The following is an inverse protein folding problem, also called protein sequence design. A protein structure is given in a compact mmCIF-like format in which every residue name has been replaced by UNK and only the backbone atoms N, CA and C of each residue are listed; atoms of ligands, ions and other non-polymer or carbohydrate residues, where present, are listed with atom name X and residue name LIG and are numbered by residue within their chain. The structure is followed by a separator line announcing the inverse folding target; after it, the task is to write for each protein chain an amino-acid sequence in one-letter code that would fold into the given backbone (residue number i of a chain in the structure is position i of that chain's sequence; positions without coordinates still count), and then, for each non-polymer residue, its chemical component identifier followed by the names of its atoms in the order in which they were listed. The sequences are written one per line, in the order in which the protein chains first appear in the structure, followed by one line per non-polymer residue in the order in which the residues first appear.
data_IF_796392490667
#
_entry.id   IF_796392490667
#
_cell.length_a   1.000
_cell.length_b   1.000
_cell.length_c   1.000
_cell.angle_alpha   90.00
_cell.angle_beta   90.00
_cell.angle_gamma   90.00
#
_symmetry.space_group_name_H-M   'P 1'
#
loop_
_entity.id
_entity.type
_entity.pdbx_description
1 polymer ?
#
# COMPACT_ATOMS: atom_id res chain seq x y z
N UNK A 1 20.36 -15.04 -21.25
CA UNK A 1 19.35 -15.54 -22.48
C UNK A 1 19.92 -16.64 -23.43
N UNK A 2 21.34 -16.61 -23.80
CA UNK A 2 21.64 -17.55 -24.90
C UNK A 2 23.00 -17.97 -24.44
N UNK A 3 23.31 -18.52 -23.66
CA UNK A 3 24.65 -18.98 -23.05
C UNK A 3 25.12 -20.54 -24.12
N UNK A 4 24.56 -21.14 -24.38
CA UNK A 4 24.98 -21.73 -25.51
C UNK A 4 25.40 -21.12 -26.82
N UNK A 5 24.76 -20.68 -27.56
CA UNK A 5 25.17 -19.77 -28.48
C UNK A 5 26.63 -18.97 -28.24
N UNK A 6 26.48 -17.95 -27.14
CA UNK A 6 27.56 -17.58 -26.33
C UNK A 6 29.27 -18.46 -26.66
N UNK A 7 28.83 -19.42 -25.98
CA UNK A 7 29.96 -20.85 -26.26
C UNK A 7 30.37 -20.94 -27.34
N UNK A 8 30.19 -20.90 -28.46
CA UNK A 8 30.20 -21.57 -29.62
C UNK A 8 30.65 -20.32 -30.51
N UNK A 9 30.42 -18.82 -30.44
CA UNK A 9 30.66 -18.09 -31.08
C UNK A 9 32.28 -17.53 -31.28
N UNK A 10 32.62 -17.34 -32.51
CA UNK A 10 34.50 -17.35 -32.74
C UNK A 10 34.82 -15.87 -31.71
N UNK A 11 33.77 -14.95 -31.05
CA UNK A 11 34.23 -13.20 -30.74
C UNK A 11 33.11 -13.33 -29.66
N UNK A 12 33.50 -14.09 -28.68
CA UNK A 12 32.87 -13.49 -27.88
C UNK A 12 32.68 -12.45 -26.65
N UNK A 13 33.60 -12.28 -26.65
CA UNK A 13 33.70 -10.42 -26.22
C UNK A 13 34.22 -9.74 -27.11
N UNK A 14 33.99 -9.73 -28.18
CA UNK A 14 33.76 -8.81 -29.26
C UNK A 14 32.75 -7.58 -29.06
N UNK A 15 32.97 -6.06 -29.18
CA UNK A 15 32.25 -5.34 -29.28
C UNK A 15 30.82 -5.64 -30.42
N UNK A 16 29.78 -4.46 -30.31
CA UNK A 16 28.85 -4.53 -31.22
C UNK A 16 29.67 -3.84 -32.90
N UNK A 17 30.19 -2.78 -32.86
CA UNK A 17 30.62 -2.39 -33.52
C UNK A 17 32.10 -3.74 -34.54
N UNK A 18 32.41 -4.52 -33.76
CA UNK A 18 33.16 -5.39 -34.43
C UNK A 18 32.41 -6.75 -35.17
N UNK A 19 31.42 -6.55 -34.81
CA UNK A 19 29.98 -7.63 -35.32
C UNK A 19 29.20 -7.40 -36.34
N UNK A 20 29.82 -6.43 -37.08
CA UNK A 20 28.54 -6.21 -38.65
C UNK A 20 29.78 -4.77 -38.80
N UNK A 21 28.53 -4.57 -39.99
CA UNK A 21 29.10 -3.46 -40.82
C UNK A 21 27.75 -2.09 -41.23
N UNK A 22 28.12 -1.30 -42.00
CA UNK A 22 27.17 -0.27 -42.48
C UNK A 22 27.15 -0.51 -43.43
N UNK A 23 26.20 -1.01 -44.20
CA UNK A 23 25.64 -0.92 -45.64
C UNK A 23 24.39 -0.05 -45.98
N UNK A 24 24.91 0.47 -47.27
CA UNK A 24 23.28 1.84 -47.22
C UNK A 24 22.64 2.32 -46.00
N UNK A 25 23.41 2.33 -44.82
CA UNK A 25 22.84 3.19 -43.66
C UNK A 25 22.01 2.03 -43.20
N UNK A 26 22.19 0.80 -43.15
CA UNK A 26 21.42 -0.37 -42.39
C UNK A 26 22.57 -0.90 -41.51
N UNK A 27 22.26 -1.29 -40.54
CA UNK A 27 23.68 -2.23 -40.21
C UNK A 27 23.13 -3.25 -40.14
N UNK A 28 24.61 -4.52 -40.52
CA UNK A 28 24.33 -5.71 -41.59
C UNK A 28 25.20 -6.69 -40.24
N UNK A 29 24.69 -7.50 -39.63
CA UNK A 29 25.64 -8.46 -38.32
C UNK A 29 26.29 -9.21 -39.11
N UNK A 30 27.36 -9.30 -38.45
CA UNK A 30 28.70 -10.52 -38.74
C UNK A 30 28.69 -11.35 -37.90
N UNK A 31 28.00 -12.56 -37.94
CA UNK A 31 28.04 -13.76 -36.65
C UNK A 31 28.91 -14.88 -37.05
N UNK A 32 30.04 -15.46 -36.31
CA UNK A 32 31.52 -15.94 -36.84
C UNK A 32 30.88 -16.85 -35.90
N UNK A 33 30.76 -18.13 -36.09
CA UNK A 33 30.55 -19.49 -35.02
C UNK A 33 31.73 -20.84 -35.63
N UNK A 34 32.21 -20.79 -34.41
CA UNK A 34 33.16 -22.29 -34.28
C UNK A 34 33.06 -23.26 -35.41
N UNK A 35 31.75 -23.59 -35.36
CA UNK A 35 31.37 -24.85 -36.06
C UNK A 35 30.23 -24.35 -36.52
N UNK A 36 29.40 -25.36 -37.26
CA UNK A 36 27.95 -25.16 -37.63
C UNK A 36 27.06 -25.38 -36.38
N UNK A 37 25.75 -25.43 -36.84
CA UNK A 37 24.67 -25.58 -35.52
C UNK A 37 24.37 -26.69 -36.11
N UNK A 38 23.71 -27.31 -34.50
CA UNK A 38 22.72 -28.80 -34.59
C UNK A 38 21.38 -28.22 -34.51
N UNK A 39 20.64 -29.17 -35.16
CA UNK A 39 19.08 -28.62 -35.87
C UNK A 39 18.80 -28.09 -34.57
N UNK A 40 18.98 -28.28 -32.77
CA UNK A 40 17.96 -28.03 -32.15
C UNK A 40 18.39 -26.26 -31.79
N UNK A 41 19.88 -25.88 -32.14
CA UNK A 41 20.48 -24.78 -31.87
C UNK A 41 20.10 -23.79 -33.00
N UNK A 42 19.54 -24.37 -34.47
CA UNK A 42 18.86 -23.38 -35.09
C UNK A 42 17.83 -22.69 -34.80
N UNK A 43 16.80 -23.58 -33.70
CA UNK A 43 15.93 -22.36 -33.04
C UNK A 43 16.00 -21.40 -32.38
N UNK A 44 17.14 -21.99 -31.31
CA UNK A 44 18.04 -20.68 -30.55
C UNK A 44 18.36 -19.53 -31.23
N UNK A 45 19.33 -19.91 -32.67
CA UNK A 45 19.79 -18.71 -33.40
C UNK A 45 18.77 -18.24 -33.97
N UNK A 46 17.45 -18.34 -34.13
CA UNK A 46 16.50 -17.87 -34.72
C UNK A 46 15.59 -16.75 -33.69
N UNK A 47 15.71 -17.64 -32.83
CA UNK A 47 15.37 -16.38 -31.26
C UNK A 47 16.17 -15.33 -31.05
N UNK A 48 17.08 -15.95 -31.20
CA UNK A 48 18.39 -14.55 -31.04
C UNK A 48 18.44 -13.37 -32.14
N UNK A 49 18.22 -14.19 -33.05
CA UNK A 49 18.48 -13.13 -34.16
C UNK A 49 17.20 -12.07 -33.91
N UNK A 50 16.12 -12.66 -33.57
CA UNK A 50 15.03 -11.80 -33.46
C UNK A 50 15.14 -10.64 -32.68
N UNK A 51 15.67 -11.40 -31.47
CA UNK A 51 16.08 -9.49 -30.57
C UNK A 51 17.23 -8.94 -30.93
N UNK A 52 18.81 -9.02 -32.00
CA UNK A 52 19.51 -8.73 -32.29
C UNK A 52 19.15 -7.48 -33.53
N UNK A 53 17.64 -8.09 -34.37
CA UNK A 53 17.41 -7.51 -35.55
C UNK A 53 16.51 -6.37 -35.08
N UNK A 54 16.08 -6.85 -33.96
CA UNK A 54 14.91 -5.58 -33.67
C UNK A 54 15.76 -4.36 -33.00
N UNK A 55 16.83 -3.91 -32.54
CA UNK A 55 17.66 -3.42 -32.02
C UNK A 55 18.40 -2.23 -33.29
N UNK A 56 17.60 -1.06 -32.96
CA UNK A 56 18.10 0.12 -33.86
C UNK A 56 19.30 0.89 -33.74
N UNK A 57 20.06 0.32 -34.15
CA UNK A 57 21.83 1.05 -33.95
C UNK A 57 21.59 2.80 -34.36
N UNK A 58 22.55 3.58 -33.64
CA UNK A 58 22.62 4.55 -34.56
C UNK A 58 24.31 4.86 -34.46
N UNK A 59 24.65 6.31 -35.16
CA UNK A 59 25.92 6.86 -35.28
C UNK A 59 26.43 7.37 -34.10
N UNK A 60 25.38 7.50 -32.94
CA UNK A 60 25.69 7.99 -31.80
C UNK A 60 26.85 7.66 -30.79
N UNK A 61 27.03 8.34 -29.91
CA UNK A 61 27.60 7.81 -28.48
C UNK A 61 26.77 6.80 -27.66
N UNK A 62 27.91 6.19 -27.51
CA UNK A 62 26.98 5.00 -26.68
C UNK A 62 26.54 5.59 -25.06
N UNK A 63 24.98 5.35 -24.75
CA UNK A 63 24.91 6.21 -23.60
C UNK A 63 24.25 5.14 -22.30
N UNK A 64 24.34 5.72 -20.65
CA UNK A 64 23.83 4.27 -20.40
C UNK A 64 22.40 4.72 -20.22
N UNK A 65 21.58 4.28 -21.03
CA UNK A 65 20.06 4.20 -20.22
C UNK A 65 19.73 3.47 -19.22
N UNK A 66 18.36 4.05 -18.07
CA UNK A 66 18.09 2.95 -17.16
C UNK A 66 16.58 2.35 -18.17
N UNK A 67 16.48 1.05 -18.61
CA UNK A 67 15.60 0.12 -19.03
C UNK A 67 14.33 0.88 -18.77
N UNK A 68 13.90 1.12 -17.74
CA UNK A 68 12.67 1.41 -17.26
C UNK A 68 12.49 2.92 -17.30
N UNK A 69 13.43 3.35 -18.06
CA UNK A 69 13.26 5.50 -18.10
C UNK A 69 13.81 5.46 -18.58
N UNK A 70 13.76 5.99 -20.25
CA UNK A 70 14.71 6.00 -21.10
C UNK A 70 14.50 7.77 -21.41
N UNK A 71 15.80 8.17 -21.30
CA UNK A 71 16.06 9.80 -21.34
C UNK A 71 15.51 10.53 -19.51
N UNK A 72 15.33 9.19 -18.65
CA UNK A 72 15.19 9.99 -17.40
C UNK A 72 16.52 9.55 -16.38
N UNK A 73 17.02 8.63 -16.58
CA UNK A 73 17.96 7.61 -15.98
C UNK A 73 17.55 7.39 -14.56
N UNK A 74 18.46 7.03 -14.02
CA UNK A 74 17.88 5.78 -12.94
C UNK A 74 17.50 7.12 -11.57
N UNK A 75 16.31 6.51 -11.07
CA UNK A 75 15.57 6.74 -10.10
C UNK A 75 15.21 5.80 -9.00
N UNK A 76 15.50 5.88 -7.70
CA UNK A 76 15.05 4.91 -7.17
C UNK A 76 13.05 4.73 -7.16
N UNK A 77 12.89 5.68 -7.27
CA UNK A 77 11.57 5.75 -7.58
C UNK A 77 10.93 5.08 -8.69
N UNK A 78 11.65 4.87 -9.93
CA UNK A 78 11.30 4.09 -11.04
C UNK A 78 11.56 2.82 -10.66
N UNK A 79 12.68 2.44 -10.38
CA UNK A 79 13.07 0.81 -10.35
C UNK A 79 12.52 0.49 -9.05
N UNK A 80 11.64 0.97 -8.13
CA UNK A 80 10.71 0.48 -7.08
C UNK A 80 9.81 0.27 -7.52
N UNK A 81 8.75 1.39 -7.96
CA UNK A 81 7.42 0.57 -8.87
C UNK A 81 7.36 -0.29 -10.23
N UNK A 82 8.64 0.11 -10.69
CA UNK A 82 8.59 -1.31 -11.78
C UNK A 82 8.93 -2.48 -11.27
N UNK A 83 9.88 -2.58 -10.39
CA UNK A 83 9.88 -3.70 -9.70
C UNK A 83 8.33 -4.30 -9.28
N UNK A 84 8.38 -3.53 -7.97
CA UNK A 84 6.71 -3.51 -7.67
C UNK A 84 5.67 -4.29 -8.92
N UNK A 85 5.63 -3.83 -10.27
CA UNK A 85 4.71 -4.00 -11.13
C UNK A 85 5.02 -5.07 -11.36
N UNK A 86 6.17 -5.75 -11.48
CA UNK A 86 6.86 -6.93 -12.24
C UNK A 86 6.35 -7.91 -11.01
N UNK A 87 6.75 -7.56 -10.15
CA UNK A 87 6.72 -8.90 -8.68
C UNK A 87 5.25 -8.92 -8.07
N UNK A 88 4.27 -8.16 -8.27
CA UNK A 88 2.88 -8.20 -7.87
C UNK A 88 2.02 -8.94 -8.69
N UNK A 89 1.24 -9.85 -8.71
CA UNK A 89 0.14 -10.35 -9.56
C UNK A 89 -0.47 -8.88 -10.16
N UNK A 90 -1.23 -9.23 -11.33
CA UNK A 90 -2.14 -8.24 -11.83
C UNK A 90 -3.54 -7.94 -10.82
N UNK A 91 -3.70 -8.24 -10.14
CA UNK A 91 -4.64 -7.89 -9.04
C UNK A 91 -4.70 -7.12 -8.01
N UNK A 92 -3.05 -6.05 -7.80
CA UNK A 92 -2.84 -5.71 -6.63
C UNK A 92 -2.37 -4.54 -7.17
N UNK A 93 -2.72 -3.87 -8.43
CA UNK A 93 -2.08 -2.77 -9.17
C UNK A 93 -2.97 -1.71 -8.49
N UNK A 94 -4.62 -2.06 -8.71
CA UNK A 94 -6.01 -1.62 -8.72
C UNK A 94 -6.20 -1.04 -7.35
N UNK A 95 -5.91 -2.09 -6.49
CA UNK A 95 -5.69 -2.13 -4.67
C UNK A 95 -4.58 -1.17 -4.56
N UNK A 96 -3.26 -1.08 -5.27
CA UNK A 96 -2.06 0.08 -5.15
C UNK A 96 -2.83 1.71 -5.00
N UNK A 97 -3.70 1.68 -6.22
CA UNK A 97 -3.87 2.74 -6.74
C UNK A 97 -4.82 3.69 -5.69
N UNK A 98 -5.94 2.27 -5.18
CA UNK A 98 -7.11 2.87 -4.13
C UNK A 98 -6.12 3.33 -3.26
N UNK A 99 -5.06 2.44 -2.51
CA UNK A 99 -4.64 2.28 -1.15
C UNK A 99 -3.16 4.21 -1.76
N UNK A 100 -3.07 4.49 -2.36
CA UNK A 100 -2.73 5.50 -2.75
C UNK A 100 -3.34 6.72 -2.34
N UNK A 101 -4.62 6.78 -3.15
CA UNK A 101 -5.81 8.01 -2.77
C UNK A 101 -6.02 7.83 -1.38
N UNK A 102 -6.33 6.89 -0.71
CA UNK A 102 -6.64 6.96 0.77
C UNK A 102 -5.79 7.39 1.45
N UNK A 103 -4.12 6.69 1.23
CA UNK A 103 -3.16 7.23 2.01
C UNK A 103 -2.82 9.07 2.02
N UNK A 104 -3.41 9.82 0.53
CA UNK A 104 -3.08 10.82 0.66
C UNK A 104 -4.02 11.71 1.42
N UNK A 105 -5.31 11.05 1.54
CA UNK A 105 -6.29 11.88 2.45
C UNK A 105 -6.34 11.55 4.12
N UNK A 106 -4.99 10.85 4.50
CA UNK A 106 -4.66 10.57 6.05
C UNK A 106 -4.72 12.11 6.57
N UNK A 107 -3.53 12.68 5.76
CA UNK A 107 -2.74 13.68 6.52
C UNK A 107 -4.00 15.26 6.62
N UNK A 108 -4.88 15.15 5.76
CA UNK A 108 -5.86 15.74 5.83
C UNK A 108 -6.93 15.85 6.56
N UNK A 109 -6.97 16.44 8.11
CA UNK A 109 -7.56 15.93 9.45
C UNK A 109 -7.58 16.45 10.44
N UNK A 110 -8.23 16.87 11.66
CA UNK A 110 -8.00 17.71 12.46
C UNK A 110 -7.50 17.10 13.98
N UNK A 111 -7.30 15.72 13.31
CA UNK A 111 -6.70 14.80 14.81
C UNK A 111 -4.94 15.30 15.03
N UNK A 112 -4.69 14.96 16.01
CA UNK A 112 -3.48 14.98 16.30
C UNK A 112 -1.76 14.80 15.39
N UNK A 113 -1.15 15.18 15.37
CA UNK A 113 0.53 14.81 14.25
C UNK A 113 0.49 13.16 14.17
N UNK A 114 0.47 12.88 15.68
CA UNK A 114 1.18 11.31 16.44
C UNK A 114 -0.68 10.29 15.51
N UNK A 115 -0.83 11.14 15.27
CA UNK A 115 -2.57 10.14 15.15
C UNK A 115 -2.44 10.17 13.44
N UNK A 116 -2.46 11.32 12.89
CA UNK A 116 -1.78 11.47 11.52
C UNK A 116 -1.24 9.79 10.90
N UNK A 117 0.17 9.98 11.52
CA UNK A 117 1.42 8.90 11.22
C UNK A 117 0.92 7.62 11.44
N UNK A 118 0.15 7.74 12.72
CA UNK A 118 0.02 6.27 13.19
C UNK A 118 -1.62 5.37 12.12
N UNK A 119 -1.97 6.65 11.87
CA UNK A 119 -3.21 6.30 10.47
C UNK A 119 -2.91 6.08 9.16
N UNK A 120 -1.63 6.67 9.19
CA UNK A 120 -0.66 6.54 7.91
C UNK A 120 -0.25 4.69 7.99
N UNK A 121 0.05 4.65 9.25
CA UNK A 121 1.05 3.13 9.28
C UNK A 121 0.05 1.92 9.41
N UNK A 122 -1.47 2.14 9.93
CA UNK A 122 -2.01 1.17 10.01
C UNK A 122 -2.72 1.00 8.05
N UNK A 123 -3.10 2.19 7.25
CA UNK A 123 -3.03 2.05 6.14
C UNK A 123 -2.11 0.91 5.15
N UNK A 124 -0.80 0.99 5.60
CA UNK A 124 0.24 0.83 4.87
C UNK A 124 0.58 -0.75 5.59
N UNK A 125 -0.44 -1.08 6.56
CA UNK A 125 0.48 -2.94 7.35
C UNK A 125 1.41 -2.83 7.85
N UNK A 126 1.77 -1.51 8.56
CA UNK A 126 3.21 -1.20 8.80
C UNK A 126 3.44 -1.13 10.51
N UNK A 127 2.18 -1.13 11.56
CA UNK A 127 2.26 -1.19 12.72
C UNK A 127 2.70 -2.42 13.79
N UNK A 128 3.41 -2.63 14.65
CA UNK A 128 3.76 -4.03 15.04
C UNK A 128 2.39 -4.64 15.47
N UNK A 129 1.69 -4.76 14.65
CA UNK A 129 0.61 -6.22 15.45
C UNK A 129 1.27 -7.21 15.47
N UNK A 130 1.24 -8.33 15.99
CA UNK A 130 1.44 -9.64 16.13
C UNK A 130 1.75 -10.33 15.11
N UNK A 131 1.06 -10.57 13.79
CA UNK A 131 2.00 -10.94 12.45
C UNK A 131 3.04 -10.23 12.18
N UNK A 132 3.13 -8.81 12.21
CA UNK A 132 4.09 -8.19 11.51
C UNK A 132 5.41 -8.51 12.58
N UNK A 133 5.20 -8.34 13.75
CA UNK A 133 6.03 -9.07 14.62
C UNK A 133 6.97 -10.31 14.32
N UNK A 134 5.78 -10.98 14.20
CA UNK A 134 6.35 -12.31 13.71
C UNK A 134 7.14 -12.67 12.00
N UNK A 135 6.97 -11.64 11.46
CA UNK A 135 7.69 -11.11 9.79
C UNK A 135 8.99 -10.60 10.22
N UNK A 136 9.00 -10.28 11.06
CA UNK A 136 10.26 -9.67 11.83
C UNK A 136 10.88 -10.56 12.34
N UNK A 137 10.89 -11.93 13.07
CA UNK A 137 11.27 -12.31 13.67
C UNK A 137 11.59 -11.91 15.49
N UNK A 138 10.36 -11.30 16.24
CA UNK A 138 10.56 -10.81 16.91
C UNK A 138 9.32 -11.40 18.21
N UNK A 139 8.18 -12.15 17.03
CA UNK A 139 7.37 -12.81 17.81
C UNK A 139 7.53 -14.30 17.09
N UNK A 140 7.49 -15.67 17.95
CA UNK A 140 7.19 -17.04 17.62
C UNK A 140 5.71 -17.09 16.51
N UNK A 141 6.10 -18.48 15.66
CA UNK A 141 4.64 -18.24 15.07
C UNK A 141 3.35 -18.88 15.82
N UNK A 142 3.18 -19.64 17.17
CA UNK A 142 1.96 -19.46 18.14
C UNK A 142 1.76 -18.52 19.23
N UNK A 143 2.63 -17.27 18.58
CA UNK A 143 1.65 -15.87 19.56
C UNK A 143 1.70 -14.90 18.98
N UNK A 144 0.85 -15.28 17.71
CA UNK A 144 0.20 -14.36 16.62
C UNK A 144 -0.83 -13.99 16.58
N UNK A 145 -2.07 -14.55 17.55
CA UNK A 145 -3.49 -14.27 17.92
C UNK A 145 -3.60 -12.84 17.78
N UNK A 146 -4.34 -12.51 17.68
CA UNK A 146 -5.47 -10.80 18.59
C UNK A 146 -5.68 -11.23 20.05
N UNK A 147 -5.18 -10.56 21.05
CA UNK A 147 -5.62 -10.47 21.86
C UNK A 147 -6.89 -10.25 22.12
N UNK A 148 -7.97 -9.20 21.49
CA UNK A 148 -9.11 -9.26 21.32
C UNK A 148 -10.32 -10.36 20.56
N UNK A 149 -9.66 -11.39 19.79
CA UNK A 149 -10.10 -12.08 19.57
C UNK A 149 -10.66 -13.60 19.94
N UNK A 150 -11.77 -13.89 20.37
CA UNK A 150 -11.82 -15.06 21.58
C UNK A 150 -11.93 -16.50 20.48
N UNK A 151 -11.79 -16.07 19.38
CA UNK A 151 -11.87 -17.53 18.16
C UNK A 151 -10.51 -17.48 17.82
N UNK A 152 -9.92 -17.19 18.30
CA UNK A 152 -8.31 -16.88 18.10
C UNK A 152 -7.45 -16.87 17.01
N UNK A 153 -8.19 -15.80 16.36
CA UNK A 153 -7.90 -15.67 14.60
C UNK A 153 -5.86 -14.79 14.79
N UNK A 154 -5.10 -14.81 13.75
CA UNK A 154 -4.30 -13.92 13.73
C UNK A 154 -4.37 -12.23 13.86
N UNK A 155 -3.53 -11.80 14.01
CA UNK A 155 -3.60 -10.27 14.53
C UNK A 155 -2.97 -9.60 13.24
N UNK A 156 -4.02 -9.40 12.31
CA UNK A 156 -3.61 -8.71 11.11
C UNK A 156 -3.91 -7.18 11.36
N UNK A 157 -3.72 -6.32 10.49
CA UNK A 157 -4.29 -4.94 11.11
C UNK A 157 -5.69 -5.08 10.35
N UNK A 158 -6.07 -5.59 9.21
CA UNK A 158 -7.56 -5.78 8.76
C UNK A 158 -8.33 -6.69 10.29
N UNK A 159 -7.52 -7.75 10.67
CA UNK A 159 -8.45 -8.13 11.61
C UNK A 159 -8.41 -7.10 13.09
N UNK A 160 -7.31 -6.76 13.78
CA UNK A 160 -7.33 -5.59 14.81
C UNK A 160 -8.22 -4.59 14.63
N UNK A 161 -8.50 -4.04 13.72
CA UNK A 161 -9.30 -3.12 13.48
C UNK A 161 -10.49 -3.04 12.80
N UNK A 162 -10.90 -3.90 12.39
CA UNK A 162 -12.14 -3.87 11.28
C UNK A 162 -12.94 -5.59 11.91
N UNK A 163 -12.04 -6.67 11.68
CA UNK A 163 -12.74 -8.34 11.06
C UNK A 163 -13.01 -8.89 12.84
N UNK A 164 -11.95 -8.56 13.55
CA UNK A 164 -12.57 -9.08 14.91
C UNK A 164 -13.23 -8.32 15.58
N UNK A 165 -14.40 -9.46 15.96
CA UNK A 165 -15.71 -9.45 16.58
C UNK A 165 -15.79 -8.35 17.78
N UNK A 166 -14.70 -8.28 18.37
CA UNK A 166 -14.73 -6.69 19.51
C UNK A 166 -14.96 -5.29 18.60
N UNK A 167 -14.02 -5.09 17.46
CA UNK A 167 -13.59 -4.25 16.48
C UNK A 167 -14.99 -3.93 16.01
N UNK A 168 -15.26 -5.05 15.30
CA UNK A 168 -16.89 -5.09 13.87
C UNK A 168 -17.82 -4.45 14.91
N UNK A 169 -17.95 -4.50 16.61
CA UNK A 169 -19.12 -4.23 17.03
C UNK A 169 -18.99 -2.44 17.78
N UNK A 170 -17.53 -2.63 17.78
CA UNK A 170 -17.59 -0.44 17.91
C UNK A 170 -17.73 0.16 16.70
N UNK A 171 -17.06 -0.62 15.44
CA UNK A 171 -17.59 -0.14 14.06
C UNK A 171 -19.49 0.35 14.07
N UNK A 172 -20.12 -0.95 14.41
CA UNK A 172 -21.24 -1.01 14.61
C UNK A 172 -22.18 0.23 15.10
N UNK A 173 -21.80 0.54 16.45
CA UNK A 173 -21.76 1.13 17.39
C UNK A 173 -21.57 2.54 17.04
N UNK A 174 -20.60 3.14 15.89
CA UNK A 174 -19.77 4.01 15.57
C UNK A 174 -20.86 4.44 14.20
N UNK A 175 -21.09 3.29 13.47
CA UNK A 175 -22.45 3.50 12.27
C UNK A 175 -23.51 4.21 13.04
N UNK A 176 -23.80 3.00 13.99
CA UNK A 176 -25.10 3.73 14.58
C UNK A 176 -25.22 5.00 14.76
N UNK A 177 -24.52 5.54 15.18
CA UNK A 177 -24.43 6.97 16.20
C UNK A 177 -24.76 8.19 14.90
N UNK A 178 -24.08 7.84 14.09
CA UNK A 178 -24.57 8.58 12.50
C UNK A 178 -25.59 8.07 11.52
N UNK A 179 -26.38 7.34 12.08
CA UNK A 179 -27.97 6.50 11.65
C UNK A 179 -27.79 6.32 10.42
N UNK A 180 -26.04 5.93 10.09
CA UNK A 180 -26.04 4.90 9.10
C UNK A 180 -26.29 3.59 9.06
N UNK A 181 -26.93 2.58 7.93
CA UNK A 181 -27.10 1.68 7.97
C UNK A 181 -26.39 0.63 6.20
N UNK A 182 -25.56 0.62 6.44
CA UNK A 182 -24.17 0.16 5.33
C UNK A 182 -23.50 -1.00 5.96
N UNK A 183 -23.24 -2.43 4.72
CA UNK A 183 -22.50 -3.42 4.95
C UNK A 183 -21.11 -2.94 5.12
N UNK A 184 -20.34 -2.54 5.79
CA UNK A 184 -18.46 -2.41 6.13
C UNK A 184 -18.26 -3.76 5.26
N UNK A 185 -16.90 -2.71 4.73
CA UNK A 185 -16.00 -3.59 3.82
C UNK A 185 -15.12 -5.01 4.75
N UNK A 186 -14.51 -6.05 3.78
CA UNK A 186 -13.72 -6.75 4.51
C UNK A 186 -11.99 -5.74 4.80
N UNK A 187 -11.58 -4.71 4.88
CA UNK A 187 -10.05 -4.26 4.72
C UNK A 187 -10.08 -2.87 5.32
N UNK A 188 -9.61 -2.46 6.17
CA UNK A 188 -9.77 -1.70 7.09
C UNK A 188 -8.98 -0.33 5.98
N UNK A 189 -8.47 -0.60 4.74
CA UNK A 189 -8.11 0.18 3.85
C UNK A 189 -9.51 0.90 2.74
N UNK A 190 -10.20 -0.09 2.84
CA UNK A 190 -11.42 -0.38 2.00
C UNK A 190 -12.43 0.63 3.08
N UNK A 191 -12.50 0.29 3.91
CA UNK A 191 -13.51 0.84 5.21
C UNK A 191 -13.23 2.31 5.60
N UNK A 192 -12.21 2.69 5.31
CA UNK A 192 -11.79 4.06 5.13
C UNK A 192 -12.57 5.11 3.75
N UNK A 193 -12.70 4.87 2.78
CA UNK A 193 -13.12 5.47 1.73
C UNK A 193 -14.91 5.21 1.76
N UNK A 194 -15.02 3.89 2.29
CA UNK A 194 -16.65 3.48 2.79
C UNK A 194 -17.76 4.38 3.55
N UNK A 195 -16.59 4.74 4.34
CA UNK A 195 -16.85 5.68 5.39
C UNK A 195 -17.62 6.96 5.21
N UNK A 196 -16.68 7.69 4.44
CA UNK A 196 -16.54 8.97 3.31
C UNK A 196 -18.14 8.90 2.91
N UNK A 197 -18.10 7.77 2.10
CA UNK A 197 -19.16 7.73 0.92
C UNK A 197 -20.67 7.72 1.62
N UNK A 198 -21.04 6.98 3.07
CA UNK A 198 -21.52 6.45 3.45
C UNK A 198 -22.57 7.69 3.84
N UNK A 199 -21.28 8.93 4.59
CA UNK A 199 -21.75 10.25 5.57
C UNK A 199 -22.16 11.18 4.14
N UNK A 200 -21.57 11.26 3.18
CA UNK A 200 -22.60 11.99 2.22
C UNK A 200 -21.46 13.36 2.30
N UNK A 201 -21.00 13.64 3.17
CA UNK A 201 -20.00 14.55 3.56
C UNK A 201 -19.32 15.72 1.73
N UNK A 202 -19.34 16.54 1.99
CA UNK A 202 -18.56 17.56 1.04
C UNK A 202 -16.94 17.42 1.50
N UNK A 203 -16.28 17.22 0.21
CA UNK A 203 -14.69 17.37 0.48
C UNK A 203 -14.02 18.39 1.46
N UNK A 204 -14.57 19.77 1.53
CA UNK A 204 -14.49 20.50 2.40
C UNK A 204 -14.70 20.35 3.49
N UNK A 205 -15.72 19.38 3.92
CA UNK A 205 -15.41 19.28 5.40
C UNK A 205 -15.58 17.62 5.87
N UNK A 206 -14.63 17.27 4.90
CA UNK A 206 -13.52 15.68 5.30
C UNK A 206 -12.93 15.67 6.41
N UNK A 207 -11.80 16.77 6.79
CA UNK A 207 -11.50 17.33 8.15
C UNK A 207 -11.44 16.15 9.51
N UNK A 208 -13.18 16.69 9.71
CA UNK A 208 -13.99 16.38 10.62
C UNK A 208 -13.66 14.58 10.38
N UNK A 209 -14.25 14.42 9.48
CA UNK A 209 -14.54 12.84 9.13
C UNK A 209 -13.68 11.65 9.50
N UNK A 210 -12.23 12.05 8.67
CA UNK A 210 -11.25 11.71 8.66
C UNK A 210 -10.56 11.78 10.27
N UNK A 211 -10.70 12.22 10.71
CA UNK A 211 -9.93 13.20 12.36
C UNK A 211 -11.18 11.77 13.05
N UNK A 212 -12.27 11.67 13.03
CA UNK A 212 -13.11 10.99 13.81
C UNK A 212 -12.50 8.83 13.41
N UNK A 213 -12.24 9.07 11.91
CA UNK A 213 -12.30 7.36 11.69
C UNK A 213 -10.59 7.04 12.57
N UNK A 214 -9.92 8.15 12.47
CA UNK A 214 -8.42 7.85 13.19
C UNK A 214 -8.50 7.60 14.27
N UNK A 215 -10.03 8.52 15.08
CA UNK A 215 -9.75 8.42 16.42
C UNK A 215 -10.69 6.74 16.91
N UNK A 216 -11.21 6.44 16.25
CA UNK A 216 -11.43 4.95 16.62
C UNK A 216 -10.72 3.81 15.81
N UNK A 217 -9.73 3.91 15.03
CA UNK A 217 -8.64 2.75 15.05
C UNK A 217 -7.46 3.40 16.16
N UNK A 218 -6.96 4.48 16.91
CA UNK A 218 -6.58 5.42 17.47
C UNK A 218 -7.03 4.39 19.00
N UNK A 219 -7.95 4.58 19.47
CA UNK A 219 -8.57 4.21 20.75
C UNK A 219 -8.86 2.77 20.45
N UNK A 220 -8.61 1.72 19.30
CA UNK A 220 -8.93 0.28 19.21
C UNK A 220 -7.56 0.06 19.58
N UNK A 221 -6.22 0.54 18.82
CA UNK A 221 -5.18 0.32 19.46
C UNK A 221 -4.62 0.49 20.81
N UNK A 222 -5.10 1.54 21.39
CA UNK A 222 -4.72 1.99 22.65
C UNK A 222 -5.66 0.75 23.45
N UNK A 223 -6.83 0.55 23.07
CA UNK A 223 -7.15 -0.37 24.20
C UNK A 223 -6.63 -2.08 24.16
N UNK A 224 -6.26 -2.44 22.58
CA UNK A 224 -5.14 -3.41 22.69
C UNK A 224 -3.64 -3.11 23.33
N UNK A 225 -2.92 -2.36 23.18
CA UNK A 225 -2.10 -2.53 24.18
C UNK A 225 -2.38 -2.03 25.57
N UNK A 226 -3.32 -1.38 25.92
CA UNK A 226 -3.76 -1.32 27.47
C UNK A 226 -3.93 -3.12 27.89
N UNK A 227 -4.91 -4.29 27.02
CA UNK A 227 -5.26 -5.32 26.85
C UNK A 227 -3.92 -6.00 27.64
N UNK A 228 -2.81 -6.12 26.58
CA UNK A 228 -1.16 -6.90 26.48
C UNK A 228 -0.87 -6.14 28.33
N UNK A 229 -0.42 -5.01 27.98
CA UNK A 229 0.41 -4.64 28.77
C UNK A 229 0.13 -4.29 30.12
N UNK A 230 -1.03 -4.19 30.97
CA UNK A 230 -1.54 -3.63 31.67
C UNK A 230 -2.93 -5.00 31.80
N UNK A 231 -3.18 -5.68 31.31
CA UNK A 231 -4.42 -6.30 31.56
C UNK A 231 -5.70 -6.02 31.91
N UNK A 232 -6.07 -5.03 31.26
CA UNK A 232 -7.07 -3.99 31.28
C UNK A 232 -8.58 -5.06 30.47
N UNK A 233 -9.43 -5.23 31.21
CA UNK A 233 -10.71 -5.49 30.45
C UNK A 233 -10.95 -4.54 29.38
N UNK A 234 -11.71 -4.95 27.95
CA UNK A 234 -11.87 -4.91 26.90
C UNK A 234 -13.47 -4.21 27.49
N UNK A 235 -14.09 -3.54 26.83
CA UNK A 235 -15.77 -3.35 26.84
C UNK A 235 -15.90 -1.94 25.65
N UNK A 236 -16.76 -2.86 24.96
CA UNK A 236 -17.17 -1.94 23.55
C UNK A 236 -17.65 -0.63 23.40
N UNK A 237 -18.47 -0.69 24.79
CA UNK A 237 -19.17 1.11 25.01
C UNK A 237 -18.00 1.76 25.61
N UNK A 238 -17.14 1.35 26.56
CA UNK A 238 -16.24 2.51 27.33
C UNK A 238 -15.28 2.57 26.33
N UNK A 239 -15.43 2.19 24.87
CA UNK A 239 -14.04 2.52 23.40
C UNK A 239 -15.42 3.17 23.36
N UNK A 240 -16.50 3.06 22.92
CA UNK A 240 -16.90 4.10 22.14
C UNK A 240 -17.53 5.42 23.26
N UNK A 241 -17.62 5.15 24.00
CA UNK A 241 -17.31 6.60 24.97
C UNK A 241 -15.66 7.24 24.64
N UNK A 242 -14.99 6.63 24.83
CA UNK A 242 -13.52 7.12 24.98
C UNK A 242 -13.42 7.59 23.66
N UNK A 243 -14.04 7.01 22.13
CA UNK A 243 -13.92 7.38 20.82
C UNK A 243 -15.00 8.83 20.99
N UNK A 244 -16.18 8.96 21.31
CA UNK A 244 -16.87 10.26 21.36
C UNK A 244 -15.60 11.46 22.07
N UNK A 245 -15.73 11.11 23.12
CA UNK A 245 -14.85 11.84 24.39
C UNK A 245 -13.56 12.76 23.59
N UNK A 246 -13.02 11.42 22.69
CA UNK A 246 -11.26 11.84 22.28
C UNK A 246 -11.60 12.87 20.78
N UNK A 247 -12.55 11.91 20.05
CA UNK A 247 -13.17 12.80 19.03
C UNK A 247 -13.75 14.38 19.02
N UNK A 248 -14.68 14.32 19.99
CA UNK A 248 -14.67 15.86 20.57
C UNK A 248 -13.80 17.16 21.29
N UNK A 249 -13.14 16.25 21.68
CA UNK A 249 -11.74 17.06 22.08
C UNK A 249 -10.82 17.71 21.24
N UNK A 250 -11.03 16.41 19.89
CA UNK A 250 -10.26 17.05 18.90
C UNK A 250 -10.27 18.09 17.76
N UNK A 251 -12.01 18.00 18.18
CA UNK A 251 -12.80 19.11 17.55
C UNK A 251 -12.55 20.42 18.10
N UNK A 252 -12.92 20.72 19.52
CA UNK A 252 -12.57 21.93 20.09
C UNK A 252 -11.29 22.48 19.95
N UNK A 253 -10.50 21.73 19.84
CA UNK A 253 -8.87 21.98 19.70
C UNK A 253 -8.56 22.89 18.14
N UNK A 254 -9.48 22.68 17.18
CA UNK A 254 -9.78 23.06 15.59
C UNK A 254 -10.67 24.21 15.65
N UNK A 255 -11.97 24.04 16.29
CA UNK A 255 -13.09 24.88 16.48
C UNK A 255 -13.21 25.73 17.57
N UNK A 256 -12.60 26.72 17.18
CA UNK A 256 -12.16 28.59 18.09
C UNK A 256 -13.81 29.10 18.09
N UNK A 257 -14.70 29.35 17.16
CA UNK A 257 -16.06 30.16 17.15
C UNK A 257 -16.95 29.67 17.74
N UNK A 258 -16.95 28.37 17.34
CA UNK A 258 -18.45 28.18 18.45
C UNK A 258 -18.48 26.41 18.91
N UNK A 259 -18.19 26.65 20.09
CA UNK A 259 -17.89 24.84 20.68
C UNK A 259 -19.42 24.47 20.57
N UNK A 260 -18.99 23.35 19.60
CA UNK A 260 -20.21 22.00 20.23
C UNK A 260 -20.37 21.73 21.44
N UNK A 261 -20.83 21.67 22.06
CA UNK A 261 -21.25 20.77 23.39
C UNK A 261 -21.23 19.42 23.27
N UNK A 262 -20.43 18.78 24.06
CA UNK A 262 -20.50 17.72 24.07
C UNK A 262 -21.94 16.83 23.95
N UNK A 263 -22.83 16.91 24.80
CA UNK A 263 -24.17 16.32 24.19
C UNK A 263 -24.96 16.40 23.05
N UNK A 264 -24.40 17.56 22.26
CA UNK A 264 -24.69 17.76 20.94
C UNK A 264 -23.87 17.17 19.95
N UNK A 265 -22.69 16.60 20.15
CA UNK A 265 -21.78 16.10 19.45
C UNK A 265 -22.24 14.76 19.53
N UNK A 266 -22.39 13.82 20.99
CA UNK A 266 -22.98 12.93 20.69
C UNK A 266 -24.30 12.18 20.57
N UNK A 267 -25.32 13.72 19.95
CA UNK A 267 -26.15 13.47 19.74
C UNK A 267 -26.16 13.18 18.01
N UNK A 268 -25.58 14.47 17.95
CA UNK A 268 -25.45 15.05 16.18
C UNK A 268 -23.84 15.46 15.64
N UNK A 269 -22.94 14.42 15.78
CA UNK A 269 -21.73 14.47 15.42
C UNK A 269 -21.46 15.04 13.87
N UNK A 270 -22.30 14.71 12.87
CA UNK A 270 -22.05 15.18 11.47
C UNK A 270 -22.48 17.19 11.70
N UNK A 271 -23.32 17.54 12.45
CA UNK A 271 -23.60 18.82 12.36
C UNK A 271 -22.65 19.69 12.96
N UNK A 272 -22.12 19.04 13.83
CA UNK A 272 -20.98 19.24 14.84
C UNK A 272 -19.94 19.31 14.19
N UNK A 273 -19.38 18.89 13.00
CA UNK A 273 -18.16 18.35 12.14
C UNK A 273 -18.97 19.86 11.07
N UNK A 274 -19.63 20.28 10.37
CA UNK A 274 -20.21 20.49 9.54
C UNK A 274 -20.17 21.94 9.99
N UNK A 275 -20.83 22.32 10.41
CA UNK A 275 -20.92 23.90 11.19
C UNK A 275 -19.83 24.69 10.98
#
# INVERSE_FOLDING_TARGET
LYPRLFAISSHPHATINELGVWVNGVWRWHLEWRRSFFVWEEELYGQFMRVVESIILSHEEDVWEFAFDRGGGYTVKVSYLSLCDKLSPPSISSLRAVTCRVVDCVWDSWAPSKVLVFSWQVLLGRLPTRVNLGRRGVLPSSEQRCCHCDVGCLETEDHLFLLCPFAWNIWMEIYKWFGLVEVLPDTIGGLFPAFFKALKVPKKKHKGVVMLWQAVVWVIWKTRNDTIFAQKPRNVHEVVDKIKHMSWQWLLAKKSKSPCLFYEWCIDPLYCIIS
#
